data_IF_383467361954
#
_entry.id   IF_383467361954
#
_cell.length_a   1.000
_cell.length_b   1.000
_cell.length_c   1.000
_cell.angle_alpha   90.00
_cell.angle_beta   90.00
_cell.angle_gamma   90.00
#
_symmetry.space_group_name_H-M   'P 1'
#
loop_
_entity.id
_entity.type
_entity.pdbx_description
1 polymer ?
#
# COMPACT_ATOMS: atom_id res chain seq x y z
N UNK A 1 -10.10 -26.21 4.67
CA UNK A 1 -9.11 -26.46 5.22
C UNK A 1 -9.68 -27.08 7.23
N UNK A 2 -8.99 -28.06 7.44
CA UNK A 2 -9.51 -28.61 8.70
C UNK A 2 -9.04 -27.61 9.55
N UNK A 3 -9.23 -27.47 10.50
CA UNK A 3 -8.64 -26.67 12.22
C UNK A 3 -7.62 -27.19 12.49
N UNK A 4 -7.34 -27.78 12.60
CA UNK A 4 -5.81 -28.99 12.93
C UNK A 4 -4.73 -28.78 12.29
N UNK A 5 -4.81 -27.97 10.96
CA UNK A 5 -3.64 -27.60 10.36
C UNK A 5 -3.69 -26.01 10.69
N UNK A 6 -4.80 -25.53 10.66
CA UNK A 6 -4.37 -24.10 11.37
C UNK A 6 -3.77 -23.50 12.28
N UNK A 7 -4.33 -24.36 13.10
CA UNK A 7 -3.35 -24.41 14.96
C UNK A 7 -2.03 -25.00 14.53
N UNK A 8 -0.96 -25.95 14.05
CA UNK A 8 -0.28 -26.53 14.19
C UNK A 8 0.89 -25.53 13.32
N UNK A 9 0.18 -24.60 12.18
CA UNK A 9 0.73 -23.45 11.44
C UNK A 9 1.27 -22.24 12.57
N UNK A 10 -0.31 -22.19 13.06
CA UNK A 10 0.26 -21.43 14.39
C UNK A 10 1.18 -20.98 15.28
N UNK A 11 1.95 -22.25 15.80
CA UNK A 11 3.07 -22.44 16.64
C UNK A 11 4.21 -22.88 15.70
N UNK A 12 4.14 -22.52 14.61
CA UNK A 12 5.42 -22.16 13.86
C UNK A 12 5.57 -20.56 13.52
N UNK A 13 4.75 -19.91 13.82
CA UNK A 13 4.76 -18.55 13.25
C UNK A 13 5.21 -18.16 15.05
N UNK A 14 6.56 -16.43 14.53
CA UNK A 14 6.98 -16.10 15.43
C UNK A 14 5.95 -15.04 16.22
N UNK A 15 6.01 -14.63 17.34
CA UNK A 15 4.99 -14.02 18.17
C UNK A 15 3.95 -12.53 17.41
N UNK A 16 5.42 -12.04 16.73
CA UNK A 16 5.11 -10.61 16.06
C UNK A 16 3.87 -11.09 14.74
N UNK A 17 3.88 -12.47 14.10
CA UNK A 17 3.10 -12.47 12.98
C UNK A 17 2.00 -12.82 14.01
N UNK A 18 2.04 -13.84 14.77
CA UNK A 18 0.34 -14.06 15.66
C UNK A 18 -0.26 -12.42 15.69
N UNK A 19 0.80 -11.79 16.57
CA UNK A 19 0.00 -10.30 16.83
C UNK A 19 -0.70 -9.98 15.18
N UNK A 20 -0.01 -9.81 14.38
CA UNK A 20 -0.87 -9.15 12.95
C UNK A 20 -1.79 -10.34 12.46
N UNK A 21 -1.50 -11.64 12.82
CA UNK A 21 -2.99 -11.76 12.81
C UNK A 21 -3.90 -11.63 13.28
N UNK A 22 -4.03 -11.48 15.01
CA UNK A 22 -4.75 -11.05 15.99
C UNK A 22 -5.80 -9.79 15.41
N UNK A 23 -4.56 -9.12 15.21
CA UNK A 23 -4.71 -7.50 15.11
C UNK A 23 -5.02 -6.83 13.48
N UNK A 24 -5.52 -8.12 12.57
CA UNK A 24 -5.63 -7.78 11.27
C UNK A 24 -6.88 -7.08 11.01
N UNK A 25 -6.90 -6.41 9.87
CA UNK A 25 -8.23 -5.94 9.56
C UNK A 25 -9.39 -6.71 8.65
N UNK A 26 -10.44 -6.34 8.40
CA UNK A 26 -11.54 -7.48 7.58
C UNK A 26 -11.05 -7.73 6.43
N UNK A 27 -10.89 -6.47 5.71
CA UNK A 27 -9.62 -5.99 4.55
C UNK A 27 -8.54 -7.12 4.26
N UNK A 28 -7.99 -7.48 5.07
CA UNK A 28 -6.67 -7.93 4.69
C UNK A 28 -7.00 -9.73 4.89
N UNK A 29 -8.97 -10.03 3.94
CA UNK A 29 -8.77 -11.01 3.79
C UNK A 29 -8.48 -12.53 5.06
N UNK A 30 -8.33 -11.91 6.19
CA UNK A 30 -7.71 -13.29 6.93
C UNK A 30 -9.09 -14.01 7.34
N UNK A 31 -8.93 -15.16 7.15
CA UNK A 31 -10.15 -16.01 7.92
C UNK A 31 -10.66 -15.91 9.66
N UNK A 32 -11.98 -15.87 9.71
CA UNK A 32 -12.06 -15.85 11.18
C UNK A 32 -11.42 -16.76 11.75
N UNK A 33 -11.68 -18.33 11.57
CA UNK A 33 -11.42 -19.29 12.39
C UNK A 33 -8.99 -19.07 12.92
N UNK A 34 -8.78 -18.51 11.49
CA UNK A 34 -7.04 -18.19 11.68
C UNK A 34 -6.58 -16.98 12.64
N UNK A 35 -7.72 -16.09 12.76
CA UNK A 35 -7.52 -14.88 13.95
C UNK A 35 -7.83 -15.93 15.54
N UNK A 36 -8.64 -16.92 15.39
CA UNK A 36 -9.51 -17.39 16.90
C UNK A 36 -8.03 -18.71 17.09
N UNK A 37 -7.49 -18.73 16.10
CA UNK A 37 -5.96 -19.92 16.37
C UNK A 37 -4.90 -19.35 16.37
N UNK A 38 -4.70 -18.09 16.20
CA UNK A 38 -3.67 -17.09 16.63
C UNK A 38 -3.67 -16.77 17.97
N UNK A 39 -4.86 -16.08 18.39
CA UNK A 39 -5.19 -15.78 19.69
C UNK A 39 -5.00 -17.16 20.50
N UNK A 40 -5.41 -18.45 20.17
CA UNK A 40 -5.59 -19.49 21.54
C UNK A 40 -3.88 -19.57 21.16
N UNK A 41 -3.08 -19.66 20.58
CA UNK A 41 -1.58 -19.96 20.74
C UNK A 41 -0.70 -18.85 21.22
N UNK A 42 -0.96 -17.33 21.23
CA UNK A 42 -0.86 -16.36 22.13
C UNK A 42 -0.94 -16.45 23.99
N UNK A 43 -2.20 -16.80 24.01
CA UNK A 43 -2.67 -17.05 25.20
C UNK A 43 -2.10 -18.66 25.75
N UNK A 44 -1.71 -19.74 25.22
CA UNK A 44 -0.67 -20.66 25.40
C UNK A 44 0.80 -20.05 25.62
N UNK A 45 1.28 -19.28 24.64
CA UNK A 45 2.51 -18.85 25.14
C UNK A 45 2.40 -17.89 26.11
N UNK A 46 1.92 -17.50 27.15
CA UNK A 46 1.46 -16.85 27.92
C UNK A 46 2.97 -15.22 28.60
N UNK A 47 2.84 -14.45 27.15
CA UNK A 47 3.53 -13.34 26.59
C UNK A 47 3.28 -12.37 27.73
N UNK A 48 4.26 -11.49 28.27
CA UNK A 48 4.16 -10.69 29.78
C UNK A 48 3.08 -9.65 28.85
N UNK A 49 2.58 -8.92 29.91
CA UNK A 49 1.14 -7.58 29.74
C UNK A 49 2.57 -6.59 29.12
N UNK A 50 3.75 -6.70 29.55
CA UNK A 50 4.43 -5.64 29.09
C UNK A 50 5.08 -6.02 27.82
N UNK A 51 5.54 -6.93 27.43
CA UNK A 51 5.50 -7.12 25.59
C UNK A 51 4.63 -7.62 24.97
N UNK A 52 3.26 -7.83 25.35
CA UNK A 52 2.31 -7.09 24.82
C UNK A 52 2.28 -6.35 24.25
N UNK A 53 2.06 -5.22 24.75
CA UNK A 53 1.83 -3.31 25.01
C UNK A 53 2.80 -3.05 23.65
N UNK A 54 4.30 -3.71 24.10
CA UNK A 54 5.23 -2.89 23.17
C UNK A 54 5.11 -3.84 21.83
N UNK A 55 4.60 -5.34 21.52
CA UNK A 55 3.92 -5.75 20.21
C UNK A 55 2.72 -5.03 19.29
N UNK A 56 2.28 -4.54 20.26
CA UNK A 56 0.89 -4.18 20.00
C UNK A 56 1.24 -2.79 18.95
N UNK A 57 1.99 -1.57 20.27
CA UNK A 57 2.52 -0.64 19.13
C UNK A 57 3.42 -0.87 18.07
N UNK A 58 4.12 -1.44 17.80
CA UNK A 58 4.62 -1.82 16.53
C UNK A 58 3.69 -2.47 15.37
N UNK A 59 3.23 -3.10 15.96
CA UNK A 59 1.98 -3.38 14.47
C UNK A 59 0.83 -2.15 14.80
N UNK A 60 0.60 -1.60 15.36
CA UNK A 60 0.03 -0.49 15.36
C UNK A 60 0.47 0.63 14.56
N UNK A 61 1.82 0.91 14.74
CA UNK A 61 2.65 2.16 14.17
C UNK A 61 2.60 1.67 12.61
N UNK A 62 3.15 0.28 12.33
CA UNK A 62 3.11 -0.72 10.79
C UNK A 62 1.93 -0.12 10.41
N UNK A 63 0.60 0.02 10.78
CA UNK A 63 -0.62 -0.07 10.20
C UNK A 63 -0.96 0.89 10.04
N UNK A 64 -0.49 2.09 10.64
CA UNK A 64 -0.59 3.53 10.47
C UNK A 64 -0.02 4.05 9.45
N UNK A 65 1.73 3.35 9.29
CA UNK A 65 2.63 3.68 7.65
C UNK A 65 1.93 2.99 6.79
N UNK A 66 0.92 2.12 6.36
CA UNK A 66 0.78 1.90 5.62
C UNK A 66 -0.64 2.43 5.13
N UNK A 67 -1.17 3.18 6.25
CA UNK A 67 -2.50 4.05 5.73
C UNK A 67 -1.94 5.32 5.41
N UNK A 68 -1.20 5.69 5.80
CA UNK A 68 -0.20 6.97 5.75
C UNK A 68 0.60 6.96 4.39
N UNK A 69 0.94 5.31 3.78
CA UNK A 69 1.29 5.09 2.09
C UNK A 69 0.19 5.24 1.45
N UNK A 70 -1.38 5.08 1.62
CA UNK A 70 -2.04 4.95 0.53
C UNK A 70 -2.79 6.12 0.39
N UNK A 71 -2.40 6.91 1.61
CA UNK A 71 -2.94 8.73 1.19
C UNK A 71 -2.25 9.47 1.01
N UNK A 72 -0.97 9.27 0.65
CA UNK A 72 0.02 10.11 0.44
C UNK A 72 -0.13 10.70 -1.02
N UNK A 73 -0.16 12.25 -1.66
CA UNK A 73 -0.24 12.38 -2.81
C UNK A 73 1.45 12.59 -3.47
N UNK A 74 1.17 12.78 -4.91
CA UNK A 74 2.53 13.16 -5.31
C UNK A 74 3.14 14.36 -4.93
N UNK A 75 4.44 14.50 -4.64
CA UNK A 75 5.36 16.09 -4.60
C UNK A 75 5.23 16.87 -5.61
N UNK A 76 4.93 17.64 -5.75
CA UNK A 76 4.69 18.83 -6.56
C UNK A 76 6.20 18.60 -7.77
N UNK A 77 7.20 18.59 -7.53
CA UNK A 77 8.58 17.67 -8.12
C UNK A 77 8.20 16.58 -9.38
N UNK A 78 7.55 15.53 -8.64
CA UNK A 78 7.50 14.41 -9.57
C UNK A 78 6.10 14.42 -10.03
N UNK A 79 4.96 15.69 -10.13
CA UNK A 79 4.11 15.92 -10.56
C UNK A 79 4.20 16.47 -12.17
N UNK A 80 5.83 17.37 -11.84
CA UNK A 80 5.84 18.03 -12.50
C UNK A 80 6.65 17.40 -13.91
N UNK A 81 7.63 15.93 -14.03
CA UNK A 81 8.25 14.97 -14.26
C UNK A 81 7.20 14.23 -15.00
N UNK A 82 6.21 14.02 -14.23
CA UNK A 82 4.81 13.15 -14.96
C UNK A 82 4.42 14.12 -16.12
N UNK A 83 3.79 15.39 -15.95
CA UNK A 83 3.54 16.44 -16.79
C UNK A 83 4.30 16.19 -18.17
N UNK A 84 5.64 16.58 -17.98
CA UNK A 84 6.75 16.38 -19.17
C UNK A 84 7.01 14.98 -19.76
N UNK A 85 6.93 14.01 -19.27
CA UNK A 85 7.56 12.72 -19.39
C UNK A 85 6.70 11.51 -19.15
N UNK A 86 5.34 11.70 -18.95
CA UNK A 86 4.62 10.34 -18.25
C UNK A 86 3.97 9.89 -19.59
N UNK A 87 4.55 10.54 -20.87
CA UNK A 87 4.41 9.42 -22.40
C UNK A 87 5.55 8.62 -22.28
N UNK A 88 6.69 8.54 -21.99
CA UNK A 88 8.39 8.02 -21.86
C UNK A 88 8.04 6.65 -20.99
N UNK A 89 8.80 5.58 -21.89
CA UNK A 89 8.94 4.56 -20.66
C UNK A 89 9.05 5.03 -19.23
N UNK A 90 10.08 5.74 -18.76
CA UNK A 90 10.36 5.92 -18.04
C UNK A 90 8.77 6.46 -17.03
N UNK A 91 8.11 7.09 -17.38
CA UNK A 91 6.51 7.59 -17.03
C UNK A 91 6.36 6.52 -16.85
N UNK A 92 5.81 5.81 -17.75
CA UNK A 92 5.03 4.55 -17.63
C UNK A 92 5.26 3.34 -16.55
N UNK A 93 6.17 3.24 -16.66
CA UNK A 93 6.98 1.97 -15.66
C UNK A 93 7.05 2.81 -14.43
N UNK A 94 7.21 4.34 -13.77
CA UNK A 94 6.89 4.59 -12.78
C UNK A 94 5.35 4.27 -12.71
N UNK A 95 4.41 4.93 -12.97
CA UNK A 95 2.92 4.73 -12.72
C UNK A 95 3.29 2.96 -12.26
N UNK A 96 3.36 2.21 -13.21
CA UNK A 96 2.97 0.89 -12.53
C UNK A 96 3.93 0.54 -11.04
N UNK A 97 5.32 0.86 -11.36
CA UNK A 97 5.60 0.73 -9.74
C UNK A 97 4.81 1.37 -8.41
N UNK A 98 4.34 2.48 -8.79
CA UNK A 98 3.56 3.04 -7.56
C UNK A 98 2.15 2.29 -7.89
N UNK A 99 1.86 1.66 -8.74
CA UNK A 99 0.54 0.38 -8.36
C UNK A 99 1.30 -0.75 -7.65
N UNK A 100 2.45 -1.05 -8.02
CA UNK A 100 2.83 -2.52 -7.50
C UNK A 100 3.35 -2.11 -5.90
N UNK A 101 3.27 -0.86 -5.53
CA UNK A 101 4.06 -0.51 -4.04
C UNK A 101 2.61 -0.24 -2.94
N UNK A 102 1.46 -0.47 -3.92
CA UNK A 102 0.08 -0.14 -3.25
C UNK A 102 0.09 1.32 -2.80
N UNK A 103 0.80 2.34 -3.67
CA UNK A 103 0.59 3.65 -3.64
C UNK A 103 -0.73 4.17 -4.72
N UNK A 104 -1.46 3.79 -4.45
CA UNK A 104 -3.04 3.61 -5.56
C UNK A 104 -2.68 5.13 -6.08
N UNK A 105 -3.34 6.39 -4.82
CA UNK A 105 -3.28 7.28 -5.18
C UNK A 105 -2.29 8.43 -5.39
N UNK A 106 -0.77 7.90 -5.49
CA UNK A 106 -0.03 8.67 -6.20
C UNK A 106 -0.06 8.22 -7.73
N UNK A 107 -0.27 6.77 -7.92
CA UNK A 107 -0.28 6.63 -9.64
C UNK A 107 -1.48 6.99 -9.94
N UNK A 108 -2.90 7.42 -9.09
CA UNK A 108 -4.05 7.90 -9.97
C UNK A 108 -3.33 9.38 -10.34
N UNK A 109 -2.87 10.14 -9.60
CA UNK A 109 -1.95 11.71 -9.75
C UNK A 109 -1.12 11.51 -10.68
N UNK A 110 -0.30 10.69 -10.55
CA UNK A 110 0.55 10.81 -11.96
C UNK A 110 0.29 10.24 -13.42
N UNK A 111 -1.13 9.24 -13.41
CA UNK A 111 -2.06 9.69 -14.50
C UNK A 111 -2.85 10.56 -15.35
N UNK A 112 -3.26 11.84 -13.80
CA UNK A 112 -3.65 12.90 -14.26
C UNK A 112 -2.51 14.02 -14.68
N UNK A 113 -2.00 13.94 -13.93
CA UNK A 113 -0.87 14.38 -14.18
C UNK A 113 -0.29 13.85 -15.70
N UNK A 114 -0.36 13.15 -16.03
CA UNK A 114 0.34 13.32 -17.55
C UNK A 114 -0.32 13.69 -18.52
N UNK A 115 -1.98 13.21 -18.25
CA UNK A 115 -3.49 13.51 -19.17
C UNK A 115 -3.42 15.33 -19.12
N UNK A 116 -3.06 16.25 -18.24
CA UNK A 116 -2.86 17.33 -18.21
C UNK A 116 -1.84 17.58 -18.76
N UNK A 117 -0.76 17.30 -18.83
CA UNK A 117 0.54 17.61 -20.01
C UNK A 117 0.16 17.21 -20.98
N UNK A 118 -0.30 16.14 -21.52
CA UNK A 118 -0.76 15.93 -22.71
C UNK A 118 -1.70 17.07 -23.68
N UNK A 119 -2.80 17.23 -22.86
CA UNK A 119 -3.44 17.94 -23.10
C UNK A 119 -3.32 19.74 -23.44
N UNK A 120 -2.26 20.01 -22.43
CA UNK A 120 -1.46 21.14 -22.59
C UNK A 120 -0.54 21.39 -23.69
N UNK A 121 0.12 20.28 -23.93
CA UNK A 121 1.19 20.17 -25.23
C UNK A 121 0.54 20.18 -26.62
N UNK A 122 -1.11 19.69 -26.72
CA UNK A 122 -1.95 19.51 -27.49
C UNK A 122 -2.43 20.88 -28.55
N UNK A 123 -2.81 21.69 -26.85
CA UNK A 123 -3.24 22.92 -27.27
C UNK A 123 -2.21 23.98 -27.54
N UNK A 124 -1.14 23.84 -27.09
CA UNK A 124 0.44 24.57 -27.63
C UNK A 124 0.74 24.48 -29.11
N UNK A 125 0.39 23.31 -29.60
CA UNK A 125 0.75 22.43 -30.75
C UNK A 125 -0.69 23.56 -31.63
N UNK A 126 -1.65 23.35 -31.08
CA UNK A 126 -2.55 23.76 -32.06
C UNK A 126 -2.69 25.16 -32.37
N UNK A 127 -2.54 25.56 -31.26
CA UNK A 127 -1.68 27.52 -31.20
C UNK A 127 -0.75 27.86 -32.14
N UNK A 128 0.48 26.80 -32.28
CA UNK A 128 1.70 27.25 -33.13
C UNK A 128 1.39 26.82 -34.63
N UNK A 129 0.36 25.90 -34.94
CA UNK A 129 0.37 24.97 -35.74
C UNK A 129 -0.74 26.67 -36.83
N UNK A 130 -1.56 27.17 -35.78
CA UNK A 130 -2.69 28.31 -36.35
C UNK A 130 -1.91 29.58 -36.46
N UNK A 131 -0.91 30.14 -35.76
CA UNK A 131 0.40 30.98 -35.82
C UNK A 131 0.79 30.57 -36.89
N UNK A 132 1.79 29.47 -37.46
CA UNK A 132 2.53 29.34 -38.71
C UNK A 132 2.27 28.40 -39.76
N UNK A 133 1.30 28.72 -40.21
CA UNK A 133 0.26 27.63 -41.03
C UNK A 133 -0.60 29.02 -42.13
#
# INVERSE_FOLDING_TARGET
>A
MMAGDLAQRMRLLRDEQLFEIVYSRPEDGIVPEAIDAARSELAVRNISESENYELREQVLEGHQDDASRATRHLSGFAVAVFMVFGLTLVGTFGIFGLFATGRRQMAIDAIYATFVGIALAGALLLVAVLILG
#
